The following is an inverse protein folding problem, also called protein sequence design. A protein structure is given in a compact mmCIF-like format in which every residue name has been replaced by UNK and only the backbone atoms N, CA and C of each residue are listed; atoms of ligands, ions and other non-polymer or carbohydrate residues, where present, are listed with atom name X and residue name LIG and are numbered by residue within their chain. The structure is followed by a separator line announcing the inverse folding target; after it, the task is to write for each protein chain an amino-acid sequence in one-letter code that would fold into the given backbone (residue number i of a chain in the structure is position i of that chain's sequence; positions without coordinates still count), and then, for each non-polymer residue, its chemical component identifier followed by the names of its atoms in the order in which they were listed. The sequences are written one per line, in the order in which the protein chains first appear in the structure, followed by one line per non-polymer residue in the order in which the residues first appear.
data_IF_470483578649
#
_entry.id   IF_470483578649
#
_cell.length_a   1.000
_cell.length_b   1.000
_cell.length_c   1.000
_cell.angle_alpha   90.00
_cell.angle_beta   90.00
_cell.angle_gamma   90.00
#
_symmetry.space_group_name_H-M   'P 1'
#
loop_
_entity.id
_entity.type
_entity.pdbx_description
1 polymer ?
#
# COMPACT_ATOMS: atom_id res chain seq x y z
N UNK A 1 -1.32 -0.14 -12.03
CA UNK A 1 -2.23 -1.07 -11.46
C UNK A 1 -1.99 -2.74 -11.91
N UNK A 2 -2.23 -3.22 -10.28
CA UNK A 2 -1.64 -4.49 -10.34
C UNK A 2 -2.64 -5.63 -9.33
N UNK A 3 -2.06 -6.52 -8.57
CA UNK A 3 -3.63 -7.14 -8.12
C UNK A 3 -3.70 -6.76 -6.74
N UNK A 4 -3.46 -5.64 -6.18
CA UNK A 4 -3.36 -5.08 -5.01
C UNK A 4 -4.74 -5.05 -4.52
N UNK A 5 -5.95 -4.46 -5.14
CA UNK A 5 -7.12 -4.34 -4.98
C UNK A 5 -7.95 -5.73 -4.72
N UNK A 6 -7.46 -7.03 -5.66
CA UNK A 6 -8.12 -7.90 -5.31
C UNK A 6 -7.98 -8.80 -4.07
N UNK A 7 -5.96 -8.72 -4.23
CA UNK A 7 -5.58 -9.53 -2.56
C UNK A 7 -6.03 -8.96 -1.55
N UNK A 8 -6.47 -7.22 -1.63
CA UNK A 8 -6.84 -6.60 -0.36
C UNK A 8 -8.29 -7.16 0.53
N UNK A 9 -9.35 -7.48 -0.95
CA UNK A 9 -10.76 -7.88 -0.59
C UNK A 9 -10.93 -9.14 -0.39
N UNK A 10 -9.66 -10.07 -0.17
CA UNK A 10 -9.70 -11.52 -0.23
C UNK A 10 -8.72 -11.72 1.03
N UNK A 11 -8.56 -10.85 1.75
CA UNK A 11 -7.35 -10.64 3.04
C UNK A 11 -8.90 -10.78 4.19
N UNK A 12 -8.79 -11.77 5.27
CA UNK A 12 -9.12 -11.01 6.66
C UNK A 12 -8.69 -9.96 7.07
N UNK A 13 -7.35 -9.39 7.41
CA UNK A 13 -6.08 -8.32 7.50
C UNK A 13 -5.53 -8.10 6.06
N UNK A 14 -6.03 -7.23 5.77
CA UNK A 14 -4.91 -6.10 4.50
C UNK A 14 -4.25 -4.91 5.54
N UNK A 15 -3.08 -4.96 5.02
CA UNK A 15 -2.35 -3.48 5.57
C UNK A 15 -1.80 -2.53 3.90
N UNK A 16 -1.64 -2.02 3.93
CA UNK A 16 -1.29 -1.12 2.58
C UNK A 16 -0.48 0.12 3.14
N UNK A 17 0.98 -0.36 2.43
CA UNK A 17 1.58 0.79 2.53
C UNK A 17 1.28 1.77 1.32
N UNK A 18 1.66 3.08 2.15
CA UNK A 18 1.38 4.05 1.03
C UNK A 18 2.64 5.03 0.91
N UNK A 19 2.69 6.35 -0.22
CA UNK A 19 3.78 7.14 0.14
C UNK A 19 3.39 8.26 0.99
N UNK A 20 1.93 8.70 0.85
CA UNK A 20 1.34 9.48 1.54
C UNK A 20 0.35 9.22 2.16
N UNK A 21 -0.09 9.52 3.44
CA UNK A 21 -1.56 9.65 3.78
C UNK A 21 -2.19 11.44 4.10
N UNK A 22 -3.35 10.91 3.82
CA UNK A 22 -4.04 12.26 3.55
C UNK A 22 -5.52 12.38 3.94
N UNK A 23 -6.03 13.59 4.72
CA UNK A 23 -7.45 13.41 5.40
C UNK A 23 -8.50 12.98 4.40
N UNK A 24 -9.52 12.33 5.55
CA UNK A 24 -10.91 12.05 4.25
C UNK A 24 -11.10 13.48 3.80
N UNK A 25 -11.88 13.44 2.15
CA UNK A 25 -12.56 14.11 1.29
C UNK A 25 -11.22 14.73 0.36
N UNK A 26 -9.69 13.98 0.72
CA UNK A 26 -8.72 15.24 0.16
C UNK A 26 -8.64 14.08 -1.26
N UNK A 27 -8.57 12.73 -1.14
CA UNK A 27 -8.71 11.81 -2.23
C UNK A 27 -10.03 12.48 -3.25
N UNK A 28 -9.78 12.36 -4.62
CA UNK A 28 -10.88 12.36 -5.70
C UNK A 28 -11.44 10.80 -5.66
N UNK A 29 -12.74 11.52 -5.62
CA UNK A 29 -13.29 9.91 -5.37
C UNK A 29 -13.54 8.70 -6.62
N UNK A 30 -13.20 9.40 -7.39
CA UNK A 30 -13.08 8.86 -9.33
C UNK A 30 -11.31 8.68 -8.89
N UNK A 31 -10.64 8.66 -8.39
CA UNK A 31 -9.05 8.31 -7.94
C UNK A 31 -9.06 7.02 -7.51
N UNK A 32 -10.12 7.01 -6.15
CA UNK A 32 -9.98 5.76 -5.39
C UNK A 32 -10.20 4.06 -5.86
N UNK A 33 -8.96 3.67 -5.92
CA UNK A 33 -8.84 2.23 -6.99
C UNK A 33 -9.48 1.38 -5.72
N UNK A 34 -9.08 0.98 -4.86
CA UNK A 34 -9.16 0.06 -3.81
C UNK A 34 -9.67 1.20 -2.32
N UNK A 35 -11.15 0.14 -1.94
CA UNK A 35 -12.05 1.29 -1.49
C UNK A 35 -11.61 0.95 0.08
N UNK A 36 -12.04 2.41 0.70
CA UNK A 36 -11.21 1.98 2.29
C UNK A 36 -11.66 0.65 2.96
N UNK A 37 -12.89 0.34 3.01
CA UNK A 37 -13.97 -1.22 3.72
C UNK A 37 -13.32 -1.89 3.77
N UNK A 38 -11.94 -2.20 2.43
CA UNK A 38 -11.21 -3.35 2.39
C UNK A 38 -9.70 -3.27 3.16
N UNK A 39 -9.48 -1.82 3.50
CA UNK A 39 -8.07 -1.91 3.99
C UNK A 39 -8.41 -1.93 5.82
N UNK A 40 -7.70 -2.74 6.20
CA UNK A 40 -7.44 -2.84 7.96
C UNK A 40 -6.43 -1.42 8.39
N UNK A 41 -5.40 -1.73 7.84
CA UNK A 41 -4.46 -0.78 8.47
C UNK A 41 -3.92 -0.49 7.06
N UNK A 42 -3.09 1.05 7.64
CA UNK A 42 -2.52 1.80 6.34
C UNK A 42 -0.95 2.34 7.19
N UNK A 43 -0.11 1.60 6.75
CA UNK A 43 1.22 2.56 7.03
C UNK A 43 1.68 3.47 5.85
N UNK A 44 1.73 3.86 6.33
CA UNK A 44 2.58 5.34 5.75
C UNK A 44 4.34 5.22 5.66
N UNK A 45 5.29 5.36 4.49
CA UNK A 45 6.38 4.82 4.37
C UNK A 45 6.95 6.28 2.87
N UNK A 46 7.65 7.16 3.02
CA UNK A 46 7.57 8.06 2.68
C UNK A 46 8.38 7.69 1.23
N UNK A 47 9.21 7.60 1.71
CA UNK A 47 10.51 6.84 1.13
C UNK A 47 11.05 5.13 0.98
N UNK A 48 9.58 4.57 0.27
CA UNK A 48 9.61 2.86 0.23
C UNK A 48 11.13 2.67 -0.64
N UNK A 49 12.02 1.56 -0.03
CA UNK A 49 13.22 1.04 -0.50
C UNK A 49 12.30 0.46 -1.88
N UNK A 50 13.29 0.50 -2.98
CA UNK A 50 12.96 -0.47 -3.70
C UNK A 50 13.35 -1.91 -3.77
N UNK A 51 12.61 -3.32 -3.76
CA UNK A 51 12.75 -4.28 -3.23
C UNK A 51 14.42 -4.83 -4.21
N UNK A 52 14.27 -4.51 -5.30
CA UNK A 52 14.95 -5.06 -6.68
C UNK A 52 16.39 -4.25 -6.27
N UNK A 53 16.59 -2.98 -5.55
CA UNK A 53 17.61 -2.43 -5.27
C UNK A 53 18.11 -2.95 -4.49
N UNK A 54 17.11 -3.50 -3.10
CA UNK A 54 17.29 -4.23 -1.83
C UNK A 54 18.44 -5.32 -2.33
N UNK A 55 17.42 -6.07 -2.64
CA UNK A 55 18.42 -7.31 -3.52
C UNK A 55 19.83 -7.63 -4.31
N UNK A 56 19.54 -6.21 -4.68
CA UNK A 56 21.24 -5.99 -5.81
C UNK A 56 22.14 -5.52 -5.10
N UNK A 57 21.89 -5.05 -3.88
CA UNK A 57 22.76 -4.58 -2.62
C UNK A 57 22.66 -5.38 -1.89
N UNK A 58 22.70 -6.79 -2.25
CA UNK A 58 22.63 -8.27 -0.98
C UNK A 58 22.05 -7.55 0.55
N UNK A 59 21.08 -7.21 0.19
CA UNK A 59 19.90 -7.14 1.75
C UNK A 59 19.37 -8.24 2.19
N UNK A 60 19.44 -8.99 3.39
CA UNK A 60 18.71 -9.53 3.55
C UNK A 60 17.74 -9.11 5.21
N UNK A 61 16.26 -9.41 5.21
CA UNK A 61 15.60 -9.47 6.28
C UNK A 61 16.04 -10.29 7.55
N UNK A 62 15.97 -10.29 8.42
CA UNK A 62 16.45 -10.80 10.26
C UNK A 62 15.86 -11.84 10.06
#
# INVERSE_FOLDING_TARGET
RNFGPIMAMAADVSVVQVQRLVAPGELDPEAVVTPGIFVKRVVEVAEPAHESELVAAGASYP
#
